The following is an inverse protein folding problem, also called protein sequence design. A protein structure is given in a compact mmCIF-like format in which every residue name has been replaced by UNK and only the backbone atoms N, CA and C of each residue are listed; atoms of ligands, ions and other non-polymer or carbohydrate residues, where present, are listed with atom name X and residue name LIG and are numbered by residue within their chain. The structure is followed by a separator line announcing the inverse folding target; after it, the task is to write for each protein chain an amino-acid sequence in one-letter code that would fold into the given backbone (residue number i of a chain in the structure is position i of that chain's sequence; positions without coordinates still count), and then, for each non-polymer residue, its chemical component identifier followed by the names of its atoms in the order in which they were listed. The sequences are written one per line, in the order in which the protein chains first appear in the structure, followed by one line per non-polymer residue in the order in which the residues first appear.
data_IF_601792819616
#
_entry.id   IF_601792819616
#
_cell.length_a   1.000
_cell.length_b   1.000
_cell.length_c   1.000
_cell.angle_alpha   90.00
_cell.angle_beta   90.00
_cell.angle_gamma   90.00
#
_symmetry.space_group_name_H-M   'P 1'
#
loop_
_entity.id
_entity.type
_entity.pdbx_description
1 polymer ?
#
# COMPACT_ATOMS: atom_id res chain seq x y z
N UNK A 1 8.19 42.66 -14.08
CA UNK A 1 7.11 42.17 -13.84
C UNK A 1 7.43 40.93 -12.92
N UNK A 2 6.85 41.20 -11.59
CA UNK A 2 7.30 40.30 -10.80
C UNK A 2 6.33 39.06 -11.12
N UNK A 3 7.06 37.38 -10.95
CA UNK A 3 6.31 36.46 -10.78
C UNK A 3 5.89 36.29 -9.63
N UNK A 4 4.37 35.72 -10.24
CA UNK A 4 3.39 35.49 -8.82
C UNK A 4 3.72 34.41 -7.80
N UNK A 5 4.68 33.65 -7.46
CA UNK A 5 4.63 32.34 -6.74
C UNK A 5 3.37 31.55 -5.85
N UNK A 6 2.27 32.46 -5.71
CA UNK A 6 1.20 32.40 -4.56
C UNK A 6 0.18 31.14 -5.49
N UNK A 7 0.27 30.05 -6.02
CA UNK A 7 -0.99 28.43 -6.13
C UNK A 7 -0.35 27.54 -6.51
N UNK A 8 0.73 27.03 -6.00
CA UNK A 8 0.64 25.71 -5.67
C UNK A 8 -0.25 24.99 -4.70
N UNK A 9 -1.47 24.91 -5.05
CA UNK A 9 -2.11 24.30 -3.98
C UNK A 9 -1.60 23.06 -3.99
N UNK A 10 -0.67 22.70 -2.38
CA UNK A 10 -0.68 21.67 -2.25
C UNK A 10 -0.44 20.44 -2.54
N UNK A 11 -0.22 19.12 -3.10
CA UNK A 11 -0.61 18.17 -4.03
C UNK A 11 -1.50 17.94 -3.00
N UNK A 12 -3.35 17.75 -3.24
CA UNK A 12 -4.47 17.44 -2.14
C UNK A 12 -3.94 15.80 -1.64
N UNK A 13 -3.18 15.54 -1.04
CA UNK A 13 -2.99 14.35 -0.33
C UNK A 13 -3.98 13.72 -0.49
N UNK A 14 -4.08 12.53 -1.02
CA UNK A 14 -5.18 11.71 -0.83
C UNK A 14 -5.64 11.40 0.71
N UNK A 15 -6.80 11.41 0.95
CA UNK A 15 -7.64 11.54 2.42
C UNK A 15 -7.01 10.42 3.08
N UNK A 16 -6.01 10.79 3.63
CA UNK A 16 -5.38 9.41 4.24
C UNK A 16 -6.43 8.64 5.22
N UNK A 17 -6.66 7.73 4.61
CA UNK A 17 -7.71 6.12 5.92
C UNK A 17 -6.70 5.63 6.64
N UNK A 18 -6.95 5.98 7.89
CA UNK A 18 -6.35 5.50 9.07
C UNK A 18 -6.52 4.13 8.78
N UNK A 19 -5.12 3.67 9.17
CA UNK A 19 -4.83 2.25 8.69
C UNK A 19 -5.72 1.52 10.00
N UNK A 20 -5.71 2.19 11.18
CA UNK A 20 -6.19 1.59 12.22
C UNK A 20 -7.99 1.17 12.40
N UNK A 21 -8.67 2.08 11.37
CA UNK A 21 -10.09 2.01 10.95
C UNK A 21 -10.21 0.92 10.22
N UNK A 22 -8.90 0.52 9.39
CA UNK A 22 -9.16 -0.40 7.95
C UNK A 22 -8.97 -1.56 8.25
N UNK A 23 -8.13 -2.03 9.53
CA UNK A 23 -7.53 -3.44 9.57
C UNK A 23 -8.27 -3.89 11.14
N UNK A 24 -8.79 -5.45 11.00
CA UNK A 24 -8.62 -6.21 9.67
C UNK A 24 -9.38 -6.26 8.90
N UNK A 25 -8.99 -6.28 7.81
CA UNK A 25 -9.61 -6.36 6.61
C UNK A 25 -9.57 -7.53 5.85
N UNK A 26 -10.99 -7.17 5.19
CA UNK A 26 -11.47 -8.93 4.37
C UNK A 26 -11.04 -8.27 2.27
N UNK A 27 -9.95 -8.55 2.31
CA UNK A 27 -9.30 -8.65 0.90
C UNK A 27 -10.10 -9.14 -0.20
N UNK A 28 -11.18 -8.11 -1.13
CA UNK A 28 -12.13 -8.83 -2.18
C UNK A 28 -11.99 -7.93 -3.00
N UNK A 29 -11.22 -7.07 -3.20
CA UNK A 29 -10.65 -6.30 -4.81
C UNK A 29 -8.96 -5.60 -3.56
N UNK A 30 -8.73 -4.77 -5.04
CA UNK A 30 -7.87 -4.20 -4.66
C UNK A 30 -8.02 -3.48 -3.95
N UNK A 31 -6.89 -2.83 -2.79
CA UNK A 31 -7.21 -1.88 -1.62
C UNK A 31 -5.75 -1.17 -1.56
N UNK A 32 -5.92 0.11 -1.49
CA UNK A 32 -4.97 1.24 -1.46
C UNK A 32 -5.39 1.81 -0.09
N UNK A 33 -4.18 1.49 0.53
CA UNK A 33 -3.72 2.06 1.80
C UNK A 33 -2.47 2.87 2.19
N UNK A 34 -2.84 4.73 2.93
CA UNK A 34 -1.95 5.23 3.22
C UNK A 34 -1.00 4.57 4.59
N UNK A 35 0.43 4.21 4.09
CA UNK A 35 1.29 3.38 5.59
C UNK A 35 1.68 5.18 5.99
N UNK A 36 1.90 5.47 6.93
CA UNK A 36 2.89 6.21 7.66
C UNK A 36 4.10 5.77 7.99
N UNK A 37 5.61 6.29 7.28
CA UNK A 37 6.72 5.96 7.51
C UNK A 37 6.93 6.50 9.14
N UNK A 38 7.41 5.58 9.91
CA UNK A 38 8.09 5.43 11.28
C UNK A 38 9.30 6.65 11.22
N UNK A 39 9.89 6.77 10.35
CA UNK A 39 10.90 7.92 10.47
C UNK A 39 11.32 8.49 9.00
N UNK A 40 11.11 9.61 8.75
CA UNK A 40 11.61 10.70 7.10
C UNK A 40 13.02 10.32 6.86
N UNK A 41 13.98 9.43 6.17
CA UNK A 41 14.93 10.03 5.67
C UNK A 41 16.14 9.05 6.53
N UNK A 42 15.82 7.32 6.68
CA UNK A 42 16.31 6.05 7.29
C UNK A 42 16.16 5.09 5.91
N UNK A 43 17.31 4.35 5.53
CA UNK A 43 17.37 3.77 3.88
C UNK A 43 16.53 2.77 4.12
N UNK A 44 16.30 2.17 5.14
CA UNK A 44 15.96 0.40 5.21
C UNK A 44 14.75 0.32 5.78
N UNK A 45 13.21 1.03 5.40
CA UNK A 45 12.09 0.45 6.13
C UNK A 45 11.35 -0.45 5.15
N UNK A 46 10.88 -1.39 5.90
CA UNK A 46 10.31 -2.39 5.12
C UNK A 46 8.95 -2.49 5.34
N UNK A 47 7.50 -2.48 4.80
CA UNK A 47 6.13 -2.37 5.04
C UNK A 47 6.31 -4.29 5.44
N UNK A 48 5.45 -4.51 6.46
CA UNK A 48 4.84 -5.70 7.06
C UNK A 48 3.51 -5.72 7.21
N UNK A 49 3.14 -7.19 6.78
CA UNK A 49 1.59 -7.29 6.92
C UNK A 49 1.65 -8.56 7.77
N UNK A 50 0.96 -8.32 8.73
CA UNK A 50 0.69 -9.04 10.01
C UNK A 50 -0.87 -10.07 9.91
N UNK A 51 -0.75 -11.29 10.86
CA UNK A 51 -1.67 -11.80 11.15
C UNK A 51 -2.90 -11.94 9.49
N UNK A 52 -1.82 -12.54 8.65
CA UNK A 52 -2.59 -13.09 6.70
C UNK A 52 -3.04 -14.13 7.74
N UNK A 53 -4.91 -14.21 7.55
CA UNK A 53 -5.78 -15.11 7.50
C UNK A 53 -6.24 -15.56 6.71
N UNK A 54 -5.88 -16.89 6.10
CA UNK A 54 -6.96 -17.49 4.65
C UNK A 54 -7.49 -18.91 5.13
N UNK A 55 -8.18 -19.34 4.24
CA UNK A 55 -8.48 -20.44 3.74
C UNK A 55 -7.57 -21.39 3.73
N UNK A 56 -7.33 -22.22 4.19
CA UNK A 56 -5.97 -23.04 3.70
C UNK A 56 -6.51 -24.20 2.84
N UNK A 57 -7.60 -24.11 2.30
CA UNK A 57 -8.07 -24.86 1.01
C UNK A 57 -8.09 -24.56 -0.04
N UNK A 58 -8.11 -23.14 -0.30
CA UNK A 58 -7.99 -22.73 -1.12
C UNK A 58 -6.36 -21.84 -1.82
N UNK A 59 -5.86 -22.28 -2.64
CA UNK A 59 -5.30 -20.87 -3.51
C UNK A 59 -5.47 -19.90 -3.11
N UNK A 60 -4.43 -19.34 -2.54
CA UNK A 60 -4.29 -17.64 -2.38
C UNK A 60 -3.10 -16.61 -2.57
N UNK A 61 -3.38 -15.82 -3.54
CA UNK A 61 -2.27 -15.15 -4.01
C UNK A 61 -2.69 -13.89 -4.03
N UNK A 62 -2.06 -12.92 -3.03
CA UNK A 62 -1.78 -11.36 -3.02
C UNK A 62 -0.75 -10.92 -3.50
N UNK A 63 -1.04 -9.66 -4.24
CA UNK A 63 0.59 -8.98 -4.71
C UNK A 63 0.74 -7.80 -4.02
N UNK A 64 1.46 -7.37 -3.96
CA UNK A 64 1.95 -6.14 -3.04
C UNK A 64 2.07 -4.82 -4.19
N UNK A 65 2.25 -3.52 -4.12
CA UNK A 65 2.95 -2.87 -4.73
C UNK A 65 2.54 -1.45 -3.66
N UNK A 66 3.62 -0.59 -4.37
CA UNK A 66 4.58 0.79 -2.88
C UNK A 66 4.10 1.61 -4.22
N UNK A 67 3.52 3.06 -3.99
CA UNK A 67 3.44 4.27 -4.62
C UNK A 67 4.16 5.25 -4.12
N UNK A 68 4.48 6.60 -4.81
CA UNK A 68 4.84 7.82 -4.05
C UNK A 68 3.47 8.07 -3.28
N UNK A 69 3.19 9.09 -1.96
CA UNK A 69 2.12 9.67 -1.28
C UNK A 69 1.75 10.20 -2.42
N UNK A 70 2.10 10.89 -3.17
CA UNK A 70 1.99 12.15 -3.95
C UNK A 70 1.45 11.76 -5.44
N UNK A 71 1.32 10.17 -6.11
CA UNK A 71 0.71 9.43 -6.92
C UNK A 71 -0.63 9.88 -7.08
N UNK A 72 -1.44 9.98 -8.22
CA UNK A 72 -2.81 9.61 -7.83
C UNK A 72 -3.55 8.78 -8.07
N UNK A 73 -4.75 7.59 -7.48
CA UNK A 73 -5.28 6.94 -7.13
C UNK A 73 -5.35 6.53 -8.55
N UNK A 74 -5.36 7.03 -9.81
CA UNK A 74 -5.47 6.51 -10.92
C UNK A 74 -4.56 6.22 -11.99
N UNK A 75 -3.12 6.91 -11.30
CA UNK A 75 -1.87 6.80 -12.30
C UNK A 75 -1.30 4.56 -11.82
N UNK A 76 -2.25 3.88 -12.00
CA UNK A 76 -1.66 2.69 -11.45
C UNK A 76 -0.55 1.76 -11.63
N UNK A 77 -0.02 2.68 -12.93
CA UNK A 77 1.38 1.96 -14.12
C UNK A 77 2.48 2.36 -13.11
N UNK A 78 2.29 3.41 -11.92
CA UNK A 78 3.67 3.73 -11.06
C UNK A 78 4.11 3.21 -10.39
N UNK A 79 2.96 2.05 -9.81
CA UNK A 79 3.31 1.35 -8.82
C UNK A 79 4.11 0.57 -8.91
N UNK A 80 4.97 0.57 -8.23
CA UNK A 80 6.53 -0.37 -7.83
C UNK A 80 6.32 -1.60 -7.04
N UNK A 81 6.25 -3.17 -7.84
CA UNK A 81 6.14 -4.07 -7.52
C UNK A 81 7.21 -4.39 -5.95
N UNK A 82 6.52 -4.51 -4.94
CA UNK A 82 7.19 -5.27 -3.70
C UNK A 82 7.22 -6.06 -3.13
N UNK A 83 6.43 -6.94 -3.50
CA UNK A 83 6.60 -8.53 -2.64
C UNK A 83 5.17 -9.08 -3.65
N UNK A 84 4.83 -10.09 -3.29
CA UNK A 84 4.11 -11.52 -3.36
C UNK A 84 4.02 -12.49 -2.55
N UNK A 85 2.97 -12.95 -1.67
CA UNK A 85 2.40 -13.90 -1.23
C UNK A 85 2.01 -14.66 -1.81
N UNK A 86 1.99 -15.81 -1.68
CA UNK A 86 1.30 -16.91 -2.72
C UNK A 86 0.85 -18.54 -1.39
N UNK A 87 -0.08 -18.80 -0.93
CA UNK A 87 -0.06 -19.94 -0.25
C UNK A 87 -1.23 -20.91 -0.86
N UNK A 88 -0.41 -22.28 -0.89
CA UNK A 88 -1.19 -23.69 -1.41
C UNK A 88 -2.46 -23.85 -0.79
N UNK A 89 -2.90 -25.28 -1.23
CA UNK A 89 -4.14 -25.77 -0.79
C UNK A 89 -3.76 -27.15 0.28
N UNK A 90 -2.25 -26.86 1.11
CA UNK A 90 -2.42 -27.63 2.00
C UNK A 90 -1.54 -26.85 2.87
N UNK A 91 -1.74 -25.00 2.73
CA UNK A 91 -1.38 -24.27 3.91
C UNK A 91 0.13 -24.01 4.19
N UNK A 92 0.95 -24.34 2.87
CA UNK A 92 2.31 -23.94 2.82
C UNK A 92 2.10 -22.75 2.05
N UNK A 93 3.01 -22.01 2.60
CA UNK A 93 3.02 -20.47 1.80
C UNK A 93 4.56 -20.11 1.83
N UNK A 94 4.43 -19.07 0.74
CA UNK A 94 5.80 -18.76 -0.48
C UNK A 94 5.82 -17.13 0.34
N UNK A 95 7.10 -16.73 0.28
CA UNK A 95 6.78 -15.00 0.20
C UNK A 95 8.08 -14.21 -0.81
#
# INVERSE_FOLDING_TARGET
MPIDLSSSKPPQRAAAVNIQDLFPLKLRKTTRVLVVKPTVGKADEVPVLENIVTDNRKLIKLDVFVNDEDDKPEEVDRAEYARGFTQDTNGGYKL
#
